data_IF_942621141081
#
_entry.id   IF_942621141081
#
_cell.length_a   1.000
_cell.length_b   1.000
_cell.length_c   1.000
_cell.angle_alpha   90.00
_cell.angle_beta   90.00
_cell.angle_gamma   90.00
#
_symmetry.space_group_name_H-M   'P 1'
#
loop_
_entity.id
_entity.type
_entity.pdbx_description
1 polymer ?
#
# COMPACT_ATOMS: atom_id res chain seq x y z
N UNK A 1 -6.51 1.32 6.77
CA UNK A 1 -6.12 -0.11 6.25
C UNK A 1 -6.99 -0.34 5.25
N UNK A 2 -6.48 0.00 3.90
CA UNK A 2 -7.14 0.14 2.44
C UNK A 2 -7.30 -0.93 1.86
N UNK A 3 -8.56 -1.54 0.90
CA UNK A 3 -8.31 -3.15 -0.01
C UNK A 3 -8.75 -2.44 -1.41
N UNK A 4 -8.11 -2.56 -1.85
CA UNK A 4 -7.83 -1.89 -3.90
C UNK A 4 -7.85 -2.83 -4.73
N UNK A 5 -8.33 -3.39 -5.81
CA UNK A 5 -8.16 -4.52 -7.19
C UNK A 5 -6.81 -4.04 -7.57
N UNK A 6 -6.31 -4.47 -8.18
CA UNK A 6 -5.21 -4.18 -9.07
C UNK A 6 -5.42 -3.55 -9.89
N UNK A 7 -6.36 -3.14 -10.70
CA UNK A 7 -6.68 -2.40 -11.66
C UNK A 7 -7.46 -1.18 -10.96
N UNK A 8 -8.13 -0.70 -10.21
CA UNK A 8 -8.26 0.47 -9.14
C UNK A 8 -6.48 1.47 -9.13
N UNK A 9 -5.93 0.22 -8.60
CA UNK A 9 -4.32 0.94 -8.01
C UNK A 9 -3.48 1.39 -9.13
N UNK A 10 -3.69 0.65 -10.56
CA UNK A 10 -3.40 0.96 -11.71
C UNK A 10 -3.94 2.16 -12.39
N UNK A 11 -5.30 2.70 -11.74
CA UNK A 11 -6.10 3.74 -12.61
C UNK A 11 -5.46 4.77 -11.81
N UNK A 12 -5.40 4.78 -10.54
CA UNK A 12 -5.18 5.59 -9.38
C UNK A 12 -4.28 5.49 -8.56
N UNK A 13 -2.62 5.03 -9.07
CA UNK A 13 -1.37 4.96 -8.94
C UNK A 13 -0.68 5.67 -7.81
N UNK A 14 -0.84 7.03 -8.49
CA UNK A 14 -0.24 8.21 -7.87
C UNK A 14 -1.20 8.99 -6.36
N UNK A 15 -1.74 8.75 -6.60
CA UNK A 15 -3.03 8.70 -5.31
C UNK A 15 -2.71 7.73 -4.52
N UNK A 16 -2.54 6.68 -4.90
CA UNK A 16 -2.15 5.64 -3.80
C UNK A 16 -0.63 5.45 -3.28
N UNK A 17 0.37 6.63 -3.75
CA UNK A 17 1.26 6.47 -3.29
C UNK A 17 1.09 7.61 -2.21
N UNK A 18 0.90 8.54 -3.16
CA UNK A 18 0.37 9.79 -2.15
C UNK A 18 -0.16 9.64 -0.89
N UNK A 19 -1.35 8.71 -0.63
CA UNK A 19 -1.75 8.53 0.47
C UNK A 19 -1.24 7.83 1.47
N UNK A 20 -0.21 6.80 1.31
CA UNK A 20 1.20 5.87 1.89
C UNK A 20 2.03 7.02 2.43
N UNK A 21 2.55 7.76 1.97
CA UNK A 21 3.58 9.12 1.70
C UNK A 21 3.20 9.68 2.64
N UNK A 22 1.36 10.37 2.84
CA UNK A 22 1.36 11.77 3.50
C UNK A 22 0.75 10.63 4.93
N UNK A 23 1.04 9.36 5.17
CA UNK A 23 0.55 8.75 6.33
C UNK A 23 -0.94 8.48 6.27
N UNK A 24 -2.11 8.79 5.28
CA UNK A 24 -3.59 8.86 6.04
C UNK A 24 -3.84 7.64 5.63
N UNK A 25 -2.86 6.84 4.83
CA UNK A 25 -3.01 4.98 4.85
C UNK A 25 -2.04 4.11 5.26
N UNK A 26 -2.33 3.77 6.41
CA UNK A 26 -0.99 2.89 7.01
C UNK A 26 -0.29 2.01 5.79
N UNK A 27 -1.32 1.41 5.53
CA UNK A 27 -0.80 0.03 4.75
C UNK A 27 -2.34 0.35 3.01
N UNK A 28 -2.20 -0.59 2.01
CA UNK A 28 -3.55 -0.51 0.94
C UNK A 28 -2.92 -2.28 1.05
N UNK A 29 -4.37 -2.88 0.73
CA UNK A 29 -3.66 -4.53 0.35
C UNK A 29 -4.61 -4.58 -1.34
N UNK A 30 -3.88 -4.87 -2.34
CA UNK A 30 -3.77 -4.97 -3.72
C UNK A 30 -4.38 -6.43 -3.81
N UNK A 31 -5.69 -6.41 -4.19
CA UNK A 31 -6.38 -7.75 -4.73
C UNK A 31 -6.65 -7.95 -6.18
N UNK A 32 -6.06 -9.27 -6.67
CA UNK A 32 -6.58 -9.79 -8.04
C UNK A 32 -7.71 -10.79 -7.41
N UNK A 33 -8.93 -10.68 -8.29
CA UNK A 33 -10.13 -11.73 -7.92
C UNK A 33 -10.32 -11.97 -6.99
N UNK A 34 -10.72 -11.24 -6.10
CA UNK A 34 -11.27 -10.79 -4.64
C UNK A 34 -9.83 -11.73 -3.79
N UNK A 35 -8.44 -12.45 -4.33
CA UNK A 35 -7.54 -12.78 -3.36
C UNK A 35 -5.84 -11.32 -3.13
N UNK A 36 -5.99 -11.09 -2.31
CA UNK A 36 -4.81 -10.61 -2.00
C UNK A 36 -3.64 -10.95 -2.30
N UNK A 37 -2.53 -10.04 -3.20
CA UNK A 37 -1.65 -10.04 -3.93
C UNK A 37 -0.59 -9.61 -3.96
N UNK A 38 -0.54 -8.43 -3.45
CA UNK A 38 0.69 -7.14 -2.81
C UNK A 38 0.08 -6.33 -1.41
N UNK A 39 0.90 -5.75 -1.10
CA UNK A 39 0.50 -4.98 0.34
C UNK A 39 1.63 -4.09 0.34
N UNK A 40 0.79 -2.76 0.08
CA UNK A 40 1.83 -1.55 -0.03
C UNK A 40 1.73 -1.06 1.12
N UNK A 41 2.79 -0.68 1.80
CA UNK A 41 3.28 0.03 3.18
C UNK A 41 4.23 1.48 2.82
N UNK A 42 4.62 2.50 3.84
CA UNK A 42 5.25 3.72 3.92
C UNK A 42 6.72 2.89 3.84
N UNK A 43 7.68 3.33 3.21
CA UNK A 43 8.80 3.17 3.52
C UNK A 43 9.00 3.15 5.06
N UNK A 44 8.95 4.26 5.41
CA UNK A 44 8.93 4.18 7.08
C UNK A 44 8.19 3.03 8.12
N UNK A 45 7.29 2.39 7.14
CA UNK A 45 7.05 1.01 7.80
C UNK A 45 8.26 -0.16 7.94
N UNK A 46 9.35 0.47 7.09
CA UNK A 46 10.29 -0.97 6.64
C UNK A 46 11.31 -0.84 7.82
N UNK A 47 11.05 0.03 9.10
CA UNK A 47 12.08 0.48 10.04
C UNK A 47 11.95 -0.95 10.95
N UNK A 48 12.13 -2.33 10.24
CA UNK A 48 12.80 -3.35 11.30
C UNK A 48 14.02 -3.47 10.53
N UNK A 49 14.82 -2.39 10.51
CA UNK A 49 16.64 -2.29 9.80
C UNK A 49 17.21 -1.65 10.95
N UNK A 50 16.58 -1.40 12.50
CA UNK A 50 17.33 -1.01 13.48
C UNK A 50 17.19 -2.00 14.53
N UNK A 51 17.29 -3.23 14.46
CA UNK A 51 17.92 -4.38 15.80
C UNK A 51 19.39 -4.47 15.28
N UNK A 52 19.77 -3.88 16.00
CA UNK A 52 21.20 -4.15 15.88
C UNK A 52 21.71 -3.91 17.67
#
# INVERSE_FOLDING_TARGET
MKQMSITEVKDNFDDVITWIESGKEKQIIVTKYEKPIVRIVPYTCNDNSEKK
#
